data_IF_184972087312
#
_entry.id   IF_184972087312
#
_cell.length_a   1.000
_cell.length_b   1.000
_cell.length_c   1.000
_cell.angle_alpha   90.00
_cell.angle_beta   90.00
_cell.angle_gamma   90.00
#
_symmetry.space_group_name_H-M   'P 1'
#
loop_
_entity.id
_entity.type
_entity.pdbx_description
1 polymer ?
#
# COMPACT_ATOMS: atom_id res chain seq x y z
N UNK A 1 -3.74 24.97 47.44
CA UNK A 1 -2.68 25.67 46.81
C UNK A 1 -3.30 26.56 45.82
N UNK A 2 -3.51 27.46 45.86
CA UNK A 2 -3.78 28.67 45.00
C UNK A 2 -2.58 28.47 43.58
N UNK A 3 -3.57 28.09 42.28
CA UNK A 3 -3.25 27.92 41.23
C UNK A 3 -3.29 29.79 40.63
N UNK A 4 -1.89 30.14 40.04
CA UNK A 4 -1.73 31.45 39.58
C UNK A 4 -2.77 32.07 38.36
N UNK A 5 -3.05 32.62 37.98
CA UNK A 5 -3.51 33.13 36.95
C UNK A 5 -2.90 33.05 36.07
N UNK A 6 -1.61 33.30 35.28
CA UNK A 6 -0.37 33.03 34.60
C UNK A 6 -0.44 31.53 34.17
N UNK A 7 -0.16 30.25 35.13
CA UNK A 7 0.12 28.99 35.31
C UNK A 7 -1.88 28.60 34.56
N UNK A 8 -2.57 28.97 35.12
CA UNK A 8 -4.04 28.19 34.67
C UNK A 8 -3.76 28.58 33.14
N UNK A 9 -3.68 30.01 32.54
CA UNK A 9 -3.42 30.19 31.08
C UNK A 9 -2.49 29.44 30.65
N UNK A 10 -1.53 29.64 31.00
CA UNK A 10 -0.30 28.44 30.26
C UNK A 10 -0.73 26.90 30.10
N UNK A 11 -1.52 27.05 31.50
CA UNK A 11 -1.94 25.42 31.17
C UNK A 11 -2.90 24.69 30.67
N UNK A 12 -3.80 26.03 30.55
CA UNK A 12 -4.83 25.95 29.77
C UNK A 12 -4.86 25.98 28.03
N UNK A 13 -3.67 26.74 27.81
CA UNK A 13 -2.83 27.07 26.34
C UNK A 13 -2.15 25.12 26.09
N UNK A 14 -1.49 25.11 26.73
CA UNK A 14 -0.42 23.89 26.37
C UNK A 14 -1.73 22.75 26.45
N UNK A 15 -2.76 22.30 27.29
CA UNK A 15 -3.43 21.12 27.20
C UNK A 15 -4.43 21.68 25.30
N UNK A 16 -4.55 22.44 25.53
CA UNK A 16 -5.02 22.97 24.19
C UNK A 16 -4.83 22.46 23.15
N UNK A 17 -3.22 22.66 23.04
CA UNK A 17 -2.06 22.34 21.73
C UNK A 17 -1.71 20.68 21.87
N UNK A 18 -1.61 20.40 23.13
CA UNK A 18 -1.69 18.77 23.15
C UNK A 18 -3.18 17.85 22.47
N UNK A 19 -4.33 18.45 22.99
CA UNK A 19 -5.24 18.27 22.47
C UNK A 19 -5.46 18.28 20.69
N UNK A 20 -5.05 18.92 20.14
CA UNK A 20 -4.89 19.05 18.21
C UNK A 20 -4.28 18.22 18.44
N UNK A 21 -2.71 18.52 19.07
CA UNK A 21 -1.54 17.56 18.19
C UNK A 21 -2.50 16.04 18.40
N UNK A 22 -2.93 15.61 19.43
CA UNK A 22 -3.20 14.26 19.79
C UNK A 22 -4.59 13.84 19.03
N UNK A 23 -5.28 14.88 18.65
CA UNK A 23 -7.06 14.48 17.48
C UNK A 23 -5.89 14.19 15.97
N UNK A 24 -4.83 15.29 15.64
CA UNK A 24 -4.17 14.96 14.60
C UNK A 24 -3.41 14.24 14.13
N UNK A 25 -2.82 13.35 15.35
CA UNK A 25 -2.49 11.83 14.94
C UNK A 25 -3.28 10.90 15.12
N UNK A 26 -4.48 11.07 15.75
CA UNK A 26 -5.68 9.98 16.20
C UNK A 26 -5.82 10.10 14.56
N UNK A 27 -6.57 11.31 13.85
CA UNK A 27 -6.89 11.26 12.27
C UNK A 27 -6.38 10.73 11.96
N UNK A 28 -5.14 10.92 11.38
CA UNK A 28 -3.82 10.33 10.80
C UNK A 28 -3.74 8.86 11.06
N UNK A 29 -3.71 8.44 12.47
CA UNK A 29 -3.38 6.83 12.80
C UNK A 29 -4.88 6.28 11.51
N UNK A 30 -6.29 6.88 11.66
CA UNK A 30 -7.48 6.48 11.28
C UNK A 30 -7.02 6.44 10.09
N UNK A 31 -6.81 7.00 9.45
CA UNK A 31 -7.05 7.44 7.85
C UNK A 31 -6.08 6.97 7.00
N UNK A 32 -4.65 6.58 7.78
CA UNK A 32 -3.72 5.82 7.43
C UNK A 32 -3.79 4.59 7.24
N UNK A 33 -4.12 3.99 8.52
CA UNK A 33 -4.16 2.47 8.55
C UNK A 33 -5.36 2.08 7.80
N UNK A 34 -6.62 2.39 7.97
CA UNK A 34 -7.88 1.86 7.10
C UNK A 34 -7.30 2.72 5.41
N UNK A 35 -6.57 3.13 4.85
CA UNK A 35 -6.56 3.29 3.88
C UNK A 35 -5.34 3.02 3.02
N UNK A 36 -4.38 2.72 3.50
CA UNK A 36 -2.83 2.13 3.27
C UNK A 36 -3.39 0.62 3.54
N UNK A 37 -3.81 -0.20 4.42
CA UNK A 37 -3.81 -1.26 4.61
C UNK A 37 -4.86 -1.66 3.30
N UNK A 38 -6.24 -1.23 2.99
CA UNK A 38 -7.07 -1.95 1.88
C UNK A 38 -6.44 -1.26 0.72
N UNK A 39 -5.94 -0.30 0.42
CA UNK A 39 -5.26 0.00 -0.99
C UNK A 39 -3.75 -0.83 -1.21
N UNK A 40 -3.40 -0.68 -0.51
CA UNK A 40 -1.79 -1.57 -0.66
C UNK A 40 -2.33 -3.52 -0.80
N UNK A 41 -3.28 -3.85 -0.02
CA UNK A 41 -3.86 -5.19 -0.21
C UNK A 41 -4.82 -5.45 -1.61
N UNK A 42 -5.32 -4.37 -2.11
CA UNK A 42 -6.16 -4.13 -3.32
C UNK A 42 -5.20 -4.36 -4.32
N UNK A 43 -3.85 -3.16 -4.13
CA UNK A 43 -3.08 -3.21 -5.39
C UNK A 43 -2.35 -4.77 -5.71
N UNK A 44 -1.90 -5.07 -4.55
CA UNK A 44 -1.20 -6.42 -4.42
C UNK A 44 -2.52 -7.25 -5.07
N UNK A 45 -3.60 -7.92 -4.61
CA UNK A 45 -4.35 -8.83 -5.62
C UNK A 45 -4.96 -8.45 -7.10
N UNK A 46 -4.63 -7.68 -7.17
CA UNK A 46 -4.81 -6.61 -8.80
C UNK A 46 -3.68 -7.23 -9.32
N UNK A 47 -2.27 -7.09 -8.71
CA UNK A 47 -1.03 -7.60 -9.16
C UNK A 47 -1.00 -9.37 -9.41
N UNK A 48 -1.73 -9.95 -8.37
CA UNK A 48 -1.25 -11.61 -8.55
C UNK A 48 -2.50 -11.81 -9.63
N UNK A 49 -3.32 -11.36 -9.86
CA UNK A 49 -4.33 -12.02 -10.21
C UNK A 49 -4.23 -11.48 -11.78
N UNK A 50 -2.73 -10.44 -12.25
CA UNK A 50 -2.39 -10.01 -13.61
C UNK A 50 -1.48 -11.18 -13.56
N UNK A 51 -0.67 -11.37 -12.71
CA UNK A 51 0.14 -12.63 -12.54
C UNK A 51 -0.47 -14.16 -13.26
N UNK A 52 -1.70 -14.34 -12.64
CA UNK A 52 -2.45 -15.75 -12.52
C UNK A 52 -2.80 -15.60 -14.08
N UNK A 53 -3.62 -14.54 -14.90
CA UNK A 53 -4.32 -14.69 -16.12
C UNK A 53 -2.83 -14.42 -17.10
N UNK A 54 -1.88 -13.93 -16.94
CA UNK A 54 -0.86 -14.35 -17.73
C UNK A 54 -0.21 -15.91 -18.20
N UNK A 55 0.27 -16.21 -16.84
CA UNK A 55 0.49 -17.88 -16.42
C UNK A 55 -0.48 -18.64 -17.08
N UNK A 56 -1.72 -18.44 -17.48
CA UNK A 56 -2.63 -19.33 -17.39
C UNK A 56 -2.97 -19.20 -19.50
N UNK A 57 -2.62 -17.85 -20.06
CA UNK A 57 -2.34 -17.77 -21.15
C UNK A 57 -1.33 -18.42 -21.89
N UNK A 58 0.01 -18.39 -20.99
CA UNK A 58 1.50 -19.25 -21.21
C UNK A 58 1.02 -20.64 -21.16
N UNK A 59 0.11 -20.72 -20.11
CA UNK A 59 0.13 -22.59 -20.33
C UNK A 59 -0.77 -23.11 -21.18
N UNK A 60 -1.89 -22.43 -21.40
CA UNK A 60 -2.69 -22.15 -22.86
C UNK A 60 -2.05 -22.52 -24.27
N UNK A 61 -1.22 -21.83 -23.88
CA UNK A 61 -0.32 -21.65 -25.42
C UNK A 61 0.92 -22.51 -25.19
N UNK A 62 1.43 -22.72 -24.45
CA UNK A 62 3.00 -23.88 -24.76
C UNK A 62 1.90 -25.71 -24.34
N UNK A 63 1.07 -25.64 -23.79
CA UNK A 63 0.48 -27.16 -23.09
C UNK A 63 0.93 -27.55 -21.88
N UNK A 64 1.84 -26.74 -21.17
CA UNK A 64 2.10 -27.11 -19.94
C UNK A 64 2.92 -25.52 -18.95
N UNK A 65 3.77 -26.32 -18.58
CA UNK A 65 4.73 -25.63 -17.14
C UNK A 65 6.28 -25.54 -17.64
N UNK A 66 6.24 -25.93 -18.91
CA UNK A 66 7.87 -25.91 -19.70
C UNK A 66 8.57 -24.57 -19.49
N UNK A 67 7.59 -23.52 -19.52
CA UNK A 67 8.51 -22.09 -19.13
C UNK A 67 9.01 -21.76 -18.17
N UNK A 68 8.57 -22.03 -16.95
CA UNK A 68 8.43 -22.19 -15.28
C UNK A 68 9.95 -22.47 -15.19
N UNK A 69 10.70 -22.32 -14.78
CA UNK A 69 12.20 -22.58 -13.83
C UNK A 69 12.02 -23.71 -13.01
N UNK A 70 12.67 -24.84 -12.88
CA UNK A 70 12.59 -25.80 -11.83
C UNK A 70 13.45 -25.23 -10.54
N UNK A 71 13.90 -24.28 -10.85
CA UNK A 71 15.22 -23.80 -9.78
C UNK A 71 14.29 -22.80 -8.66
N UNK A 72 15.12 -21.63 -8.55
CA UNK A 72 14.53 -20.35 -7.70
C UNK A 72 13.33 -19.88 -8.11
N UNK A 73 12.32 -20.61 -8.06
CA UNK A 73 10.97 -20.26 -8.30
C UNK A 73 10.50 -18.67 -7.24
N UNK A 74 11.08 -18.70 -6.59
CA UNK A 74 10.62 -16.92 -5.75
C UNK A 74 11.23 -15.77 -6.12
N UNK A 75 12.41 -16.16 -6.48
CA UNK A 75 13.37 -15.02 -7.50
C UNK A 75 12.23 -14.72 -8.79
N UNK A 76 11.97 -16.36 -9.32
CA UNK A 76 11.53 -16.02 -10.58
C UNK A 76 9.84 -15.53 -10.52
N UNK A 77 8.96 -15.70 -9.52
CA UNK A 77 7.90 -14.79 -9.05
C UNK A 77 7.82 -13.28 -9.55
N UNK A 78 9.09 -13.14 -8.49
CA UNK A 78 9.45 -11.20 -8.18
C UNK A 78 10.01 -10.77 -9.57
N UNK A 79 10.88 -11.70 -9.93
CA UNK A 79 10.97 -10.92 -11.72
C UNK A 79 9.54 -11.09 -12.41
N UNK A 80 8.97 -11.80 -12.57
CA UNK A 80 7.55 -11.68 -13.69
C UNK A 80 6.56 -10.93 -13.19
N UNK A 81 6.22 -10.47 -12.01
CA UNK A 81 5.74 -9.71 -11.33
C UNK A 81 6.30 -8.23 -12.10
N UNK A 82 7.46 -7.53 -11.68
CA UNK A 82 8.09 -6.72 -12.17
C UNK A 82 8.01 -6.42 -13.62
N UNK A 83 8.23 -7.56 -14.56
CA UNK A 83 8.10 -7.46 -16.03
C UNK A 83 6.52 -7.15 -16.15
N UNK A 84 5.49 -7.38 -15.82
CA UNK A 84 4.19 -7.20 -15.48
C UNK A 84 4.09 -5.57 -15.28
N UNK A 85 4.46 -5.80 -14.12
CA UNK A 85 4.26 -3.94 -13.73
C UNK A 85 4.98 -3.17 -14.98
N UNK A 86 5.90 -3.33 -15.60
CA UNK A 86 7.04 -2.71 -16.30
C UNK A 86 6.04 -2.36 -18.21
N UNK A 87 5.39 -3.39 -18.16
CA UNK A 87 4.52 -3.79 -19.03
C UNK A 87 3.35 -2.86 -18.93
N UNK A 88 2.95 -2.29 -17.89
CA UNK A 88 1.69 -1.65 -17.56
C UNK A 88 2.21 -0.25 -17.46
N UNK A 89 3.63 -0.26 -17.04
CA UNK A 89 3.47 1.26 -16.95
C UNK A 89 4.35 1.90 -18.30
N UNK A 90 4.61 0.85 -19.44
CA UNK A 90 4.79 1.32 -20.49
C UNK A 90 4.01 1.58 -21.70
N UNK A 91 2.49 0.95 -21.03
CA UNK A 91 0.74 0.91 -21.58
C UNK A 91 0.33 2.72 -21.12
N UNK A 92 0.73 3.21 -22.72
CA UNK A 92 -0.12 4.88 -23.20
C UNK A 92 -1.69 4.55 -22.53
N UNK A 93 -1.81 5.68 -21.30
CA UNK A 93 -3.31 5.85 -20.67
C UNK A 93 -4.15 5.12 -19.60
N UNK A 94 -3.15 4.13 -18.79
CA UNK A 94 -3.33 3.93 -17.74
C UNK A 94 -3.40 4.67 -16.33
N UNK A 95 -3.81 5.51 -16.06
CA UNK A 95 -3.56 6.24 -14.82
C UNK A 95 -3.89 5.34 -13.57
N UNK A 96 -2.34 5.49 -12.74
CA UNK A 96 -3.08 4.74 -11.38
C UNK A 96 -4.39 5.03 -10.79
N UNK A 97 -5.28 4.16 -10.78
CA UNK A 97 -6.07 4.13 -10.03
C UNK A 97 -5.99 4.52 -8.49
N UNK A 98 -6.53 6.10 -7.84
CA UNK A 98 -6.04 7.11 -7.15
C UNK A 98 -7.24 6.29 -5.83
#
# INVERSE_FOLDING_TARGET
MKISIGLRLFVSVLLAILAVAASAVWLLRQNVLESFGVYATEIELDRLTELNADLARRYAAHGGWGFVPSGDKRGWIAAELGRLEDARAARPGVAPAA
#
